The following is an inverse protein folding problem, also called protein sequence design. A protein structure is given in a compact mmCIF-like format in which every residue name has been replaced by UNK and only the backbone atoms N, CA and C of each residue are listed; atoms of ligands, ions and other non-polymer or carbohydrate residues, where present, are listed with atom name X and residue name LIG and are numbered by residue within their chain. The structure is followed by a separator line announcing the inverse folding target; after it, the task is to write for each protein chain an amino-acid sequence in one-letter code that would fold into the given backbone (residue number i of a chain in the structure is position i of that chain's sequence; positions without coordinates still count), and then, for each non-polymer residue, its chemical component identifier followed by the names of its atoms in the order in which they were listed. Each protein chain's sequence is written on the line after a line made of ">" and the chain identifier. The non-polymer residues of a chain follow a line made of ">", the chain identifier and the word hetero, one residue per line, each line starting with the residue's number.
data_IF_718527703256
#
_entry.id   IF_718527703256
#
_cell.length_a   1.000
_cell.length_b   1.000
_cell.length_c   1.000
_cell.angle_alpha   90.00
_cell.angle_beta   90.00
_cell.angle_gamma   90.00
#
_symmetry.space_group_name_H-M   'P 1'
#
loop_
_entity.id
_entity.type
_entity.pdbx_description
1 polymer ?
#
# COMPACT_ATOMS: atom_id res chain seq x y z
N UNK A 1 19.94 -24.86 -5.69
CA UNK A 1 19.53 -23.76 -5.20
C UNK A 1 17.81 -24.19 -4.65
N UNK A 2 18.27 -23.94 -3.16
CA UNK A 2 16.77 -24.28 -2.55
C UNK A 2 15.36 -23.11 -2.40
N UNK A 3 15.01 -23.50 -3.29
CA UNK A 3 13.99 -22.68 -3.24
C UNK A 3 13.30 -22.10 -1.58
N UNK A 4 13.34 -21.15 -1.51
CA UNK A 4 12.75 -21.03 -0.14
C UNK A 4 11.38 -20.84 -0.65
N UNK A 5 10.25 -21.59 -0.36
CA UNK A 5 8.84 -21.67 -0.34
C UNK A 5 8.75 -19.77 -0.33
N UNK A 6 7.61 -19.24 -0.98
CA UNK A 6 6.95 -18.00 -0.51
C UNK A 6 6.11 -18.01 0.71
N UNK A 7 6.01 -17.70 1.56
CA UNK A 7 4.83 -17.30 2.47
C UNK A 7 5.07 -18.91 3.68
N UNK A 8 5.89 -18.45 4.32
CA UNK A 8 6.70 -19.42 5.69
C UNK A 8 6.15 -18.53 6.72
N UNK A 9 5.84 -18.79 7.87
CA UNK A 9 5.46 -18.05 9.37
C UNK A 9 6.28 -16.95 9.20
N UNK A 10 5.43 -16.11 9.93
CA UNK A 10 6.12 -14.56 9.82
C UNK A 10 6.54 -13.80 8.82
N UNK A 11 5.84 -13.53 7.73
CA UNK A 11 6.18 -13.20 6.71
C UNK A 11 4.99 -12.72 6.08
N UNK A 12 4.78 -11.42 5.51
CA UNK A 12 3.52 -10.83 5.09
C UNK A 12 3.66 -10.28 3.38
N UNK A 13 3.11 -10.62 2.50
CA UNK A 13 3.27 -10.01 0.91
C UNK A 13 2.94 -8.81 1.16
N UNK A 14 4.46 -7.91 0.24
CA UNK A 14 4.60 -7.11 0.03
C UNK A 14 4.85 -6.20 -1.43
N UNK A 15 4.23 -7.05 -2.97
CA UNK A 15 4.47 -6.59 -4.15
C UNK A 15 4.21 -5.65 -4.36
N UNK A 16 5.74 -5.26 -4.88
CA UNK A 16 5.53 -3.76 -5.68
C UNK A 16 6.96 -3.85 -6.60
N UNK A 17 7.03 -2.92 -7.64
CA UNK A 17 7.72 -2.75 -8.31
C UNK A 17 9.04 -2.10 -7.44
N UNK A 18 10.17 -3.02 -7.42
CA UNK A 18 12.11 -3.07 -6.93
C UNK A 18 12.83 -2.72 -8.19
N UNK A 19 12.69 -3.20 -9.30
CA UNK A 19 13.29 -3.50 -10.24
C UNK A 19 13.12 -2.33 -11.41
N UNK A 20 12.09 -1.45 -11.42
CA UNK A 20 11.84 -0.25 -12.38
C UNK A 20 10.82 -0.88 -13.84
N UNK A 21 10.76 -1.64 -13.72
CA UNK A 21 9.57 -2.88 -15.14
C UNK A 21 8.48 -2.47 -14.98
N UNK A 22 8.07 -1.59 -14.38
CA UNK A 22 6.15 -1.37 -13.98
C UNK A 22 5.57 -2.90 -13.79
N UNK A 23 6.06 -4.10 -13.40
CA UNK A 23 5.58 -5.46 -13.05
C UNK A 23 5.78 -5.16 -11.69
N UNK A 24 4.92 -5.59 -10.61
CA UNK A 24 5.38 -5.99 -9.22
C UNK A 24 5.77 -7.48 -9.03
N UNK A 25 6.85 -7.42 -8.36
CA UNK A 25 8.01 -8.11 -7.76
C UNK A 25 7.23 -8.99 -6.81
N UNK A 26 7.48 -10.05 -6.95
CA UNK A 26 7.07 -11.16 -6.04
C UNK A 26 8.11 -10.80 -4.85
N UNK A 27 6.81 -10.02 -3.64
CA UNK A 27 8.01 -10.06 -2.44
C UNK A 27 7.38 -10.09 -1.36
N UNK A 28 8.39 -10.21 0.13
CA UNK A 28 7.72 -10.95 1.13
C UNK A 28 8.48 -10.02 2.33
N UNK A 29 7.94 -9.26 3.01
CA UNK A 29 8.19 -9.05 4.83
C UNK A 29 8.73 -9.07 5.90
N UNK A 30 9.40 -9.48 6.55
CA UNK A 30 9.29 -10.42 7.55
C UNK A 30 9.78 -9.75 9.15
N UNK A 31 8.21 -9.65 9.04
CA UNK A 31 7.77 -9.27 10.23
C UNK A 31 8.80 -8.84 11.54
N UNK A 32 8.86 -10.08 12.32
CA UNK A 32 9.94 -10.24 13.65
C UNK A 32 11.21 -9.92 13.38
N UNK A 33 11.51 -9.77 12.15
CA UNK A 33 13.51 -9.39 12.17
C UNK A 33 13.40 -8.11 10.99
N UNK A 34 12.34 -7.94 10.24
CA UNK A 34 12.34 -6.60 9.14
C UNK A 34 13.50 -6.64 7.91
N UNK A 35 13.31 -7.91 7.58
CA UNK A 35 14.28 -8.42 6.46
C UNK A 35 12.94 -8.77 4.99
N UNK A 36 13.21 -8.27 4.29
CA UNK A 36 12.55 -7.71 2.92
C UNK A 36 13.42 -9.07 1.95
N UNK A 37 12.33 -9.75 1.19
CA UNK A 37 13.05 -10.67 -0.06
C UNK A 37 12.35 -10.35 -0.73
N UNK A 38 12.78 -10.14 -2.18
CA UNK A 38 11.85 -10.04 -3.49
C UNK A 38 12.64 -10.51 -4.61
N UNK A 39 12.03 -11.77 -5.39
CA UNK A 39 12.19 -12.11 -6.55
C UNK A 39 11.34 -10.96 -7.80
N UNK A 40 12.77 -10.60 -8.29
CA UNK A 40 12.80 -9.47 -9.59
C UNK A 40 11.58 -9.78 -10.53
N UNK A 41 10.74 -9.49 -11.02
CA UNK A 41 10.04 -10.05 -12.11
C UNK A 41 11.03 -9.89 -13.51
N UNK A 42 11.67 -8.71 -13.62
CA UNK A 42 12.63 -8.31 -14.90
C UNK A 42 14.13 -9.95 -15.12
N UNK A 43 14.43 -10.07 -13.73
CA UNK A 43 15.78 -11.45 -14.24
C UNK A 43 15.53 -12.08 -13.06
N UNK A 44 14.50 -12.44 -12.43
CA UNK A 44 14.42 -13.61 -11.60
C UNK A 44 15.49 -13.17 -10.18
N UNK A 45 16.33 -12.23 -9.87
CA UNK A 45 17.39 -11.98 -8.96
C UNK A 45 16.58 -11.90 -7.78
N UNK A 46 17.01 -12.76 -6.68
CA UNK A 46 16.88 -12.40 -5.73
C UNK A 46 17.52 -11.16 -4.82
N UNK A 47 16.95 -10.28 -4.34
CA UNK A 47 17.10 -9.51 -3.61
C UNK A 47 16.57 -9.47 -2.09
N UNK A 48 17.81 -9.14 -1.18
CA UNK A 48 17.89 -9.18 0.20
C UNK A 48 17.94 -7.45 0.59
N UNK A 49 17.08 -7.08 1.59
CA UNK A 49 17.11 -6.20 2.14
C UNK A 49 16.72 -6.24 3.56
N UNK A 50 17.86 -5.40 4.82
CA UNK A 50 17.88 -5.73 6.30
C UNK A 50 16.65 -4.12 6.39
N UNK A 51 15.50 -3.77 6.34
CA UNK A 51 14.90 -2.76 6.64
C UNK A 51 13.69 -2.85 7.63
N UNK A 52 13.67 -2.08 8.53
CA UNK A 52 12.45 -2.06 9.74
C UNK A 52 12.87 -3.04 10.64
N UNK A 53 11.97 -3.70 12.05
CA UNK A 53 12.11 -4.71 13.13
C UNK A 53 10.51 -5.22 13.24
N UNK A 54 10.36 -5.68 14.46
CA UNK A 54 9.48 -6.48 15.01
C UNK A 54 8.07 -5.72 15.27
N UNK A 55 7.72 -4.19 15.18
CA UNK A 55 6.77 -3.57 15.44
C UNK A 55 6.42 -2.25 14.10
N UNK A 56 6.81 -2.76 13.33
CA UNK A 56 6.73 -2.12 12.01
C UNK A 56 5.75 -2.93 10.83
N UNK A 57 5.33 -2.30 10.37
CA UNK A 57 4.61 -2.91 9.39
C UNK A 57 5.22 -2.76 7.89
N UNK A 58 5.14 -3.75 6.84
CA UNK A 58 5.98 -2.95 5.69
C UNK A 58 5.09 -2.29 4.54
N UNK A 59 5.59 -0.89 3.55
CA UNK A 59 4.55 -0.12 3.42
C UNK A 59 5.17 0.36 2.17
N UNK A 60 5.69 -0.35 1.11
CA UNK A 60 6.29 -0.03 -0.19
C UNK A 60 5.70 0.99 -0.65
N UNK A 61 6.61 1.50 -1.72
CA UNK A 61 6.02 2.85 -2.44
C UNK A 61 7.37 3.52 -3.32
N UNK A 62 6.81 4.04 -4.09
CA UNK A 62 7.38 4.94 -5.40
C UNK A 62 7.39 6.51 -4.30
N UNK A 63 8.80 6.55 -3.54
CA UNK A 63 8.46 7.60 -1.89
C UNK A 63 9.27 8.83 -2.80
N UNK A 64 9.96 8.66 -4.30
CA UNK A 64 11.10 9.96 -4.45
C UNK A 64 10.87 10.15 -5.86
N UNK A 65 9.67 9.93 -6.56
CA UNK A 65 9.43 9.85 -7.72
C UNK A 65 10.37 9.18 -9.16
N UNK A 66 11.60 8.13 -8.46
CA UNK A 66 12.41 7.98 -9.31
C UNK A 66 12.30 6.47 -10.33
N UNK A 67 10.23 5.59 -10.31
CA UNK A 67 9.76 4.79 -10.49
C UNK A 67 10.27 3.34 -10.27
N UNK A 68 10.93 3.38 -9.03
CA UNK A 68 11.39 1.99 -7.87
C UNK A 68 10.45 1.98 -6.51
N UNK A 69 10.11 0.98 -6.42
CA UNK A 69 9.88 0.71 -5.29
C UNK A 69 10.61 1.15 -3.86
N UNK A 70 11.34 2.56 -3.03
CA UNK A 70 11.55 2.28 -2.18
C UNK A 70 10.80 1.74 -0.57
N UNK A 71 11.95 0.65 -0.10
CA UNK A 71 11.47 0.11 0.95
C UNK A 71 11.47 1.01 2.47
N UNK A 72 9.85 0.91 2.56
CA UNK A 72 9.41 1.59 3.69
C UNK A 72 8.46 1.15 4.49
N UNK A 73 8.77 1.39 5.92
CA UNK A 73 7.92 0.44 6.69
C UNK A 73 7.12 1.74 8.05
N UNK A 74 6.34 1.31 8.68
CA UNK A 74 5.52 2.46 9.58
C UNK A 74 5.41 1.49 11.03
N UNK A 75 5.77 2.58 11.71
CA UNK A 75 5.73 1.89 13.15
C UNK A 75 4.19 2.58 13.99
N UNK A 76 3.28 1.30 13.78
CA UNK A 76 1.86 1.92 14.03
C UNK A 76 1.72 2.44 15.37
N UNK A 77 2.86 1.76 16.34
CA UNK A 77 2.64 2.79 18.23
C UNK A 77 2.90 4.20 17.87
N UNK A 78 3.28 4.54 17.16
CA UNK A 78 3.47 6.24 17.20
C UNK A 78 3.47 7.07 16.37
N UNK A 79 3.04 6.64 14.74
CA UNK A 79 2.12 6.78 13.80
C UNK A 79 4.15 7.37 12.89
N UNK A 80 5.14 6.81 13.33
CA UNK A 80 6.58 7.13 12.40
C UNK A 80 6.33 6.21 10.75
N UNK A 81 6.99 6.81 10.12
CA UNK A 81 7.50 6.39 8.77
C UNK A 81 8.90 6.31 8.79
N UNK A 82 9.38 5.41 8.33
CA UNK A 82 10.86 5.51 8.09
C UNK A 82 10.85 4.89 5.84
N UNK A 83 11.78 5.44 5.41
CA UNK A 83 11.88 5.57 4.24
C UNK A 83 12.98 5.52 3.79
N UNK A 84 13.54 4.24 3.11
CA UNK A 84 15.07 4.21 2.85
C UNK A 84 14.63 3.83 0.78
N UNK A 85 15.41 4.67 0.41
CA UNK A 85 15.03 4.80 -1.32
C UNK A 85 15.26 3.24 -1.45
N UNK A 86 14.93 2.70 -2.86
CA UNK A 86 15.40 1.28 -3.47
C UNK A 86 17.04 0.85 -3.66
N UNK A 87 18.03 1.76 -3.92
CA UNK A 87 19.49 1.85 -4.26
C UNK A 87 19.67 1.39 -2.61
N UNK A 88 19.39 2.31 -1.80
CA UNK A 88 20.05 2.56 0.12
C UNK A 88 20.19 4.01 0.41
N UNK A 89 20.67 5.01 -0.56
CA UNK A 89 20.92 6.26 -0.99
C UNK A 89 20.87 7.34 0.12
N UNK A 90 19.44 7.07 0.14
CA UNK A 90 18.51 8.05 0.34
C UNK A 90 17.68 7.40 2.02
N UNK A 91 17.46 8.01 3.15
CA UNK A 91 16.83 8.09 3.71
C UNK A 91 16.05 9.08 4.89
N UNK A 92 14.87 8.81 4.76
CA UNK A 92 13.57 9.95 5.64
C UNK A 92 13.02 9.04 6.36
N UNK A 93 12.72 9.90 7.88
CA UNK A 93 11.60 10.13 8.61
C UNK A 93 10.80 11.16 9.01
N UNK A 94 9.67 10.84 8.93
CA UNK A 94 7.99 11.31 9.64
C UNK A 94 7.60 10.51 10.68
N UNK A 95 6.43 11.63 10.99
CA UNK A 95 4.99 11.34 11.72
C UNK A 95 4.29 11.81 11.18
N UNK A 96 3.12 10.61 10.55
CA UNK A 96 1.75 11.23 10.22
C UNK A 96 1.10 9.83 10.48
N UNK A 97 -0.13 10.18 11.44
CA UNK A 97 -0.71 9.23 12.05
C UNK A 97 -0.88 8.98 13.28
N UNK A 98 -1.38 8.16 14.06
CA UNK A 98 -1.30 7.83 15.36
C UNK A 98 -1.49 6.07 15.46
N UNK A 99 -1.90 5.42 16.53
CA UNK A 99 -2.30 4.39 16.89
C UNK A 99 -3.40 3.37 16.19
N UNK A 100 -4.40 4.27 16.30
CA UNK A 100 -5.77 4.03 15.69
C UNK A 100 -5.70 3.90 14.29
N UNK A 101 -4.58 4.45 13.78
CA UNK A 101 -4.65 4.71 11.87
C UNK A 101 -3.93 3.89 11.23
N UNK A 102 -4.57 3.45 10.29
CA UNK A 102 -3.82 2.45 9.44
C UNK A 102 -3.38 3.65 8.17
N UNK A 103 -1.55 3.08 7.46
CA UNK A 103 -1.10 3.33 6.48
C UNK A 103 -1.71 2.85 5.87
N UNK A 104 -1.95 3.92 4.47
CA UNK A 104 -2.67 3.90 3.40
C UNK A 104 -2.06 4.69 1.88
N UNK A 105 -0.42 4.56 1.79
CA UNK A 105 0.27 5.10 1.05
C UNK A 105 -0.33 4.91 -0.83
N UNK A 106 -0.36 5.97 -1.28
CA UNK A 106 -0.87 5.59 -2.86
C UNK A 106 -0.80 6.97 -3.33
N UNK A 107 -0.49 6.99 -4.49
CA UNK A 107 -0.60 8.30 -5.57
C UNK A 107 -1.93 8.95 -5.16
N UNK A 108 -2.67 9.96 -4.66
CA UNK A 108 -3.68 10.71 -4.38
C UNK A 108 -3.93 11.56 -4.94
N UNK A 109 -3.05 12.70 -5.67
CA UNK A 109 -2.34 13.87 -6.98
C UNK A 109 -2.22 13.66 -8.24
N UNK A 110 -1.80 12.49 -8.52
CA UNK A 110 -1.24 11.95 -9.94
C UNK A 110 -0.25 12.17 -10.45
N UNK A 111 0.52 12.81 -9.35
CA UNK A 111 1.87 13.38 -9.62
C UNK A 111 3.27 12.01 -10.26
N UNK A 112 2.80 10.62 -9.57
CA UNK A 112 3.72 9.40 -9.78
C UNK A 112 4.09 9.17 -8.49
N UNK A 113 4.34 10.24 -7.87
CA UNK A 113 4.56 10.11 -6.26
C UNK A 113 4.13 8.92 -5.72
N UNK A 114 4.74 8.07 -4.40
CA UNK A 114 3.55 7.48 -3.20
C UNK A 114 3.42 8.74 -2.24
N UNK A 115 2.33 9.00 -1.61
CA UNK A 115 1.93 9.74 -1.31
C UNK A 115 2.06 9.48 0.41
N UNK A 116 2.49 10.07 0.98
CA UNK A 116 2.08 9.53 3.00
C UNK A 116 0.43 9.77 2.83
N UNK A 117 -0.08 8.79 3.49
CA UNK A 117 -1.49 8.88 3.84
C UNK A 117 -1.95 7.84 5.51
N UNK A 118 -2.80 8.35 5.79
CA UNK A 118 -3.63 7.56 6.78
C UNK A 118 -4.77 7.28 7.39
N UNK A 119 -5.95 5.80 7.26
CA UNK A 119 -6.70 6.12 7.30
C UNK A 119 -7.49 5.57 9.26
N UNK A 120 -8.32 6.59 9.42
CA UNK A 120 -8.79 6.13 10.89
C UNK A 120 -10.15 5.69 10.92
N UNK A 121 -9.95 4.37 10.73
CA UNK A 121 -10.59 3.22 10.58
C UNK A 121 -12.25 3.13 12.00
N UNK A 122 -11.77 4.26 12.91
CA UNK A 122 -13.09 4.89 13.78
C UNK A 122 -14.02 5.69 13.18
N UNK A 123 -13.47 6.89 12.61
CA UNK A 123 -14.65 7.49 12.41
C UNK A 123 -14.84 7.48 10.38
N UNK A 124 -13.99 6.76 9.56
CA UNK A 124 -13.71 7.02 8.26
C UNK A 124 -13.56 8.01 8.04
N UNK A 125 -11.95 8.05 8.08
CA UNK A 125 -11.80 8.98 7.97
C UNK A 125 -10.36 9.04 7.21
N UNK A 126 -10.22 10.53 6.40
CA UNK A 126 -8.60 9.58 5.20
C UNK A 126 -8.05 11.00 6.08
N UNK A 127 -6.22 10.51 5.70
CA UNK A 127 -5.31 12.12 5.84
C UNK A 127 -4.30 11.79 5.27
N UNK A 128 -4.34 12.69 4.16
CA UNK A 128 -3.12 13.00 3.24
C UNK A 128 -2.06 13.71 2.97
N UNK A 129 -0.55 13.63 3.17
CA UNK A 129 0.12 14.23 2.93
C UNK A 129 0.57 14.38 1.37
N UNK A 130 0.50 14.83 0.67
CA UNK A 130 1.08 14.61 -0.87
C UNK A 130 2.99 15.28 -0.86
N UNK A 131 3.52 14.11 -1.13
CA UNK A 131 4.93 13.85 -0.93
C UNK A 131 5.76 14.79 -1.47
N UNK A 132 5.08 15.53 -2.57
CA UNK A 132 6.05 16.49 -3.44
C UNK A 132 5.60 17.83 -3.25
N UNK A 133 4.37 18.16 -3.33
CA UNK A 133 4.17 19.30 -2.56
C UNK A 133 3.94 19.85 -1.42
N UNK A 134 3.82 18.70 -0.12
CA UNK A 134 4.33 19.01 1.18
C UNK A 134 2.01 18.98 1.28
N UNK A 135 1.11 19.29 0.61
CA UNK A 135 -0.19 19.91 0.59
C UNK A 135 -0.88 18.70 1.52
N UNK A 136 -1.63 19.25 2.74
CA UNK A 136 -2.47 18.03 3.26
C UNK A 136 -3.67 18.07 3.01
N UNK A 137 -4.56 17.18 3.12
CA UNK A 137 -5.49 17.06 2.65
C UNK A 137 -6.22 16.13 3.33
N UNK A 138 -8.02 16.00 4.05
CA UNK A 138 -8.53 15.51 4.77
C UNK A 138 -9.95 15.43 4.11
N UNK A 139 -10.63 14.06 4.25
CA UNK A 139 -11.82 13.88 3.95
C UNK A 139 -12.21 12.80 4.86
N UNK A 140 -13.37 12.83 4.74
CA UNK A 140 -14.74 11.96 5.84
C UNK A 140 -15.27 11.45 4.66
N UNK A 141 -14.38 10.82 4.18
CA UNK A 141 -15.08 9.31 3.90
C UNK A 141 -14.67 7.73 3.63
N UNK A 142 -15.51 6.92 4.32
CA UNK A 142 -15.85 5.64 4.82
C UNK A 142 -16.57 5.53 6.12
N UNK A 143 -16.24 4.50 7.20
CA UNK A 143 -17.54 4.02 7.71
C UNK A 143 -16.70 3.72 9.23
N UNK A 144 -16.90 3.18 10.12
CA UNK A 144 -16.44 2.68 11.21
C UNK A 144 -16.02 1.24 10.92
N UNK A 145 -15.17 0.55 11.47
CA UNK A 145 -14.46 -0.63 10.65
C UNK A 145 -14.34 -1.31 9.57
N UNK A 146 -14.44 -0.58 8.44
CA UNK A 146 -14.18 -0.45 7.03
C UNK A 146 -12.58 -0.83 6.62
N UNK A 147 -12.16 -1.74 5.78
CA UNK A 147 -11.02 -1.62 5.64
C UNK A 147 -10.07 -0.94 4.74
N UNK A 148 -9.46 -0.28 4.43
CA UNK A 148 -9.54 0.85 3.38
C UNK A 148 -8.25 0.44 2.03
N UNK A 149 -9.13 0.54 1.16
CA UNK A 149 -8.08 -0.20 0.18
C UNK A 149 -7.66 0.74 -1.00
N UNK A 150 -6.93 1.81 -0.95
CA UNK A 150 -6.87 3.18 -1.82
C UNK A 150 -6.45 1.96 -2.67
N UNK A 151 -6.93 2.21 -4.48
CA UNK A 151 -6.06 2.02 -5.51
C UNK A 151 -7.01 2.39 -6.85
N UNK A 152 -5.96 2.70 -7.91
CA UNK A 152 -6.55 3.15 -9.18
C UNK A 152 -7.65 1.98 -9.66
N UNK A 153 -8.98 2.10 -9.90
CA UNK A 153 -10.00 1.35 -9.88
C UNK A 153 -10.61 1.87 -11.31
N UNK A 154 -10.75 2.78 -11.46
CA UNK A 154 -11.28 3.79 -12.63
C UNK A 154 -10.20 3.88 -13.77
N UNK A 155 -8.70 4.13 -14.06
CA UNK A 155 -7.88 3.96 -14.81
C UNK A 155 -7.18 5.35 -15.43
N UNK A 156 -7.63 6.30 -13.94
CA UNK A 156 -7.02 8.00 -14.54
C UNK A 156 -5.74 7.90 -13.50
N UNK A 157 -5.00 6.98 -13.16
CA UNK A 157 -3.59 6.65 -12.76
C UNK A 157 -3.62 8.01 -11.23
N UNK A 158 -4.68 8.08 -10.31
CA UNK A 158 -5.09 8.39 -8.91
C UNK A 158 -5.76 7.40 -8.64
N UNK A 159 -5.00 7.52 -7.46
CA UNK A 159 -5.51 6.35 -6.09
C UNK A 159 -7.00 6.73 -5.81
N UNK A 160 -7.91 5.79 -6.05
CA UNK A 160 -9.25 6.07 -5.14
C UNK A 160 -9.50 6.33 -4.04
N UNK A 161 -10.19 6.85 -3.33
CA UNK A 161 -10.52 6.32 -1.63
C UNK A 161 -11.19 5.22 -2.05
N UNK A 162 -10.86 3.92 -1.32
CA UNK A 162 -11.72 3.26 -1.34
C UNK A 162 -11.98 1.95 0.46
N UNK A 163 -13.28 1.55 0.83
CA UNK A 163 -13.15 0.58 1.54
C UNK A 163 -13.98 -0.45 1.77
N UNK A 164 -13.23 -1.62 2.42
CA UNK A 164 -13.80 -3.11 2.60
C UNK A 164 -14.70 -3.10 3.22
N UNK A 165 -16.01 -3.95 3.27
CA UNK A 165 -16.92 -3.84 4.24
C UNK A 165 -16.53 -5.56 4.86
N UNK A 166 -16.08 -6.16 5.76
CA UNK A 166 -15.69 -7.24 5.88
C UNK A 166 -17.25 -7.70 6.34
N UNK A 167 -17.71 -7.32 6.87
CA UNK A 167 -19.39 -7.84 7.38
C UNK A 167 -20.39 -8.31 6.33
N UNK A 168 -20.32 -7.51 5.13
CA UNK A 168 -21.14 -7.95 3.98
C UNK A 168 -20.50 -8.59 2.91
N UNK A 169 -19.16 -8.26 2.93
CA UNK A 169 -18.59 -8.61 1.32
C UNK A 169 -18.49 -7.65 0.98
N UNK A 170 -18.67 -6.43 0.78
CA UNK A 170 -19.32 -5.03 -0.11
C UNK A 170 -17.74 -4.04 -0.35
N UNK A 171 -17.52 -3.75 -1.45
CA UNK A 171 -16.64 -2.58 -1.72
C UNK A 171 -16.87 -1.63 -2.14
N UNK A 172 -16.86 -0.49 -1.24
CA UNK A 172 -17.36 0.92 -1.86
C UNK A 172 -16.21 1.77 -2.27
N UNK A 173 -16.08 2.22 -3.36
CA UNK A 173 -14.86 2.98 -3.94
C UNK A 173 -15.49 4.34 -4.21
N UNK A 174 -14.51 5.28 -4.31
CA UNK A 174 -14.93 6.64 -4.86
C UNK A 174 -13.87 7.06 -5.35
N UNK A 175 -14.59 7.48 -6.75
CA UNK A 175 -13.66 7.49 -8.22
C UNK A 175 -12.70 8.44 -7.97
N UNK A 176 -11.60 9.00 -8.33
CA UNK A 176 -10.69 10.24 -8.52
C UNK A 176 -11.41 11.30 -9.39
N UNK A 177 -11.69 10.37 -10.45
CA UNK A 177 -11.90 11.03 -11.53
C UNK A 177 -13.42 12.09 -11.27
N UNK A 178 -14.22 11.75 -10.97
CA UNK A 178 -15.84 12.40 -11.08
C UNK A 178 -16.07 12.50 -9.32
N UNK A 179 -15.52 11.61 -8.38
CA UNK A 179 -15.97 11.55 -7.22
C UNK A 179 -17.28 10.69 -6.75
N UNK A 180 -18.10 10.18 -7.66
CA UNK A 180 -19.23 9.20 -8.08
C UNK A 180 -18.67 8.26 -7.19
N UNK A 181 -19.93 7.23 -6.77
CA UNK A 181 -19.37 6.12 -5.90
C UNK A 181 -19.97 5.02 -6.29
N UNK A 182 -18.79 4.02 -6.73
CA UNK A 182 -19.02 2.37 -6.88
C UNK A 182 -19.57 1.73 -5.95
N UNK A 183 -20.02 1.19 -5.91
CA UNK A 183 -20.52 -0.19 -4.79
C UNK A 183 -21.06 -1.38 -5.57
N UNK A 184 -19.92 -2.12 -4.84
CA UNK A 184 -19.77 -3.88 -5.78
C UNK A 184 -19.65 -4.45 -4.64
N UNK A 185 -20.74 -5.53 -4.39
CA UNK A 185 -20.81 -6.99 -3.40
C UNK A 185 -19.96 -7.82 -4.15
N UNK A 186 -18.93 -7.99 -3.80
CA UNK A 186 -17.77 -8.66 -4.05
C UNK A 186 -17.16 -9.27 -2.95
N UNK A 187 -17.44 -10.61 -2.29
CA UNK A 187 -17.15 -11.42 -1.23
C UNK A 187 -17.68 -11.57 -0.48
N UNK A 188 -17.51 -12.14 1.13
CA UNK A 188 -18.08 -12.76 1.52
C UNK A 188 -17.73 -12.33 3.19
N UNK A 189 -18.58 -13.09 4.36
CA UNK A 189 -18.56 -12.69 5.69
C UNK A 189 -16.82 -12.89 6.20
N UNK A 190 -15.93 -11.77 6.39
CA UNK A 190 -14.75 -11.81 7.23
C UNK A 190 -14.04 -12.41 5.97
N UNK A 191 -14.20 -12.20 4.74
CA UNK A 191 -12.60 -12.11 3.56
C UNK A 191 -12.30 -10.89 3.35
N UNK A 192 -10.88 -10.89 3.61
CA UNK A 192 -9.88 -9.73 3.02
C UNK A 192 -10.08 -9.66 1.50
N UNK A 193 -9.65 -8.36 1.78
CA UNK A 193 -9.42 -7.92 0.36
C UNK A 193 -8.04 -7.96 -0.23
N UNK A 194 -7.98 -8.18 -1.58
CA UNK A 194 -6.46 -7.92 -2.39
C UNK A 194 -6.87 -7.41 -3.79
N UNK A 195 -6.97 -6.32 -3.63
CA UNK A 195 -6.52 -5.55 -5.05
C UNK A 195 -5.56 -5.54 -5.61
N UNK A 196 -5.84 -5.62 -6.56
CA UNK A 196 -4.66 -5.65 -8.05
C UNK A 196 -4.80 -5.15 -9.76
N UNK A 197 -3.95 -4.91 -10.54
CA UNK A 197 -4.04 -5.40 -11.88
C UNK A 197 -3.93 -6.95 -11.89
N UNK A 198 -4.57 -7.67 -12.31
CA UNK A 198 -4.40 -8.98 -12.69
C UNK A 198 -4.60 -9.36 -13.95
N UNK A 199 -5.05 -8.45 -14.67
CA UNK A 199 -5.03 -8.69 -15.88
C UNK A 199 -4.08 -7.64 -17.18
N UNK A 200 -3.81 -6.66 -16.22
CA UNK A 200 -2.81 -6.20 -17.05
C UNK A 200 -3.39 -5.12 -17.88
N UNK A 201 -4.47 -4.68 -17.49
CA UNK A 201 -4.73 -3.21 -18.19
C UNK A 201 -4.47 -1.76 -17.55
N UNK A 202 -3.98 -2.11 -16.62
CA UNK A 202 -3.58 -0.72 -15.85
C UNK A 202 -4.50 -0.37 -14.79
N UNK A 203 -5.69 -1.09 -14.46
CA UNK A 203 -6.69 -0.73 -14.22
C UNK A 203 -6.50 -1.57 -12.75
N UNK A 204 -7.28 -1.29 -11.64
CA UNK A 204 -7.22 -2.19 -10.29
C UNK A 204 -8.48 -3.47 -10.28
N UNK A 205 -8.16 -4.16 -10.56
CA UNK A 205 -9.45 -5.12 -10.25
C UNK A 205 -9.60 -5.39 -8.69
N UNK A 206 -10.67 -5.76 -8.16
CA UNK A 206 -10.88 -6.20 -6.55
C UNK A 206 -10.73 -7.87 -7.03
N UNK A 207 -10.33 -8.50 -5.86
CA UNK A 207 -10.28 -9.79 -5.38
C UNK A 207 -10.82 -10.02 -3.97
N UNK A 208 -10.81 -10.85 -3.54
CA UNK A 208 -10.75 -11.68 -1.79
C UNK A 208 -10.23 -12.81 -1.99
N UNK A 209 -9.89 -12.76 -0.76
CA UNK A 209 -9.66 -14.63 0.02
C UNK A 209 -10.42 -14.84 1.35
#
# INVERSE_FOLDING_TARGET
>A
VQERGWGWSAVTPVPADYDGDLIADLAVYHQANGAWYIRKSRDAKLLQRQFGWAATEAIPGDYDGDGFSDFAVHNRADGRWYILRHDGTGFRTLRFGWHETVPVPADYDGDGVTDIAVYWPVQGRWFIMHSRSGRYVETDWGFAEALPVPADYDGDGIADLAVYWPRTGTWYIRQSTDRSTRIQPFGWYRALPVPGDFDGDGITDIAVY
#
